data_IF_769050196797
#
_entry.id   IF_769050196797
#
_cell.length_a   1.000
_cell.length_b   1.000
_cell.length_c   1.000
_cell.angle_alpha   90.00
_cell.angle_beta   90.00
_cell.angle_gamma   90.00
#
_symmetry.space_group_name_H-M   'P 1'
#
loop_
_entity.id
_entity.type
_entity.pdbx_description
1 polymer ?
#
# COMPACT_ATOMS: atom_id res chain seq x y z
N UNK A 1 7.51 1.37 -20.80
CA UNK A 1 6.28 2.25 -20.78
C UNK A 1 6.24 3.60 -19.82
N UNK A 2 5.39 4.21 -19.77
CA UNK A 2 5.30 5.04 -18.93
C UNK A 2 4.25 5.03 -17.96
N UNK A 3 3.91 5.55 -17.15
CA UNK A 3 2.66 5.83 -15.94
C UNK A 3 2.29 4.74 -14.90
N UNK A 4 3.50 3.67 -14.59
CA UNK A 4 3.33 2.99 -13.31
C UNK A 4 3.04 3.97 -12.07
N UNK A 5 2.07 4.18 -11.90
CA UNK A 5 1.82 4.94 -10.25
C UNK A 5 0.83 3.54 -9.12
N UNK A 6 0.80 4.08 -8.14
CA UNK A 6 -0.02 3.33 -7.18
C UNK A 6 -0.82 4.53 -6.61
N UNK A 7 -1.89 4.37 -5.63
CA UNK A 7 -2.43 5.44 -5.15
C UNK A 7 -2.71 4.65 -3.57
N UNK A 8 -2.34 6.01 -2.77
CA UNK A 8 -2.52 5.14 -1.36
C UNK A 8 -3.47 6.47 -0.47
N UNK A 9 -4.27 5.63 0.10
CA UNK A 9 -5.16 6.53 0.39
C UNK A 9 -6.01 6.25 2.06
N UNK A 10 -6.87 7.12 2.74
CA UNK A 10 -7.51 6.66 3.58
C UNK A 10 -6.14 7.44 4.22
N UNK A 11 -5.77 7.31 5.73
CA UNK A 11 -5.25 7.76 7.04
C UNK A 11 -3.88 8.02 6.77
N UNK A 12 -3.07 8.48 5.99
CA UNK A 12 -1.85 8.51 6.19
C UNK A 12 -2.16 10.18 5.53
N UNK A 13 -0.71 10.46 5.87
CA UNK A 13 -0.45 12.30 6.26
C UNK A 13 -0.32 13.02 4.78
N UNK A 14 -0.22 12.11 3.79
CA UNK A 14 -0.16 12.69 2.10
C UNK A 14 -0.66 11.76 1.41
N UNK A 15 -2.17 11.59 1.51
CA UNK A 15 -3.26 10.71 0.46
C UNK A 15 -2.28 11.38 -0.76
N UNK A 16 -3.10 10.25 -2.01
CA UNK A 16 -2.78 10.60 -3.75
C UNK A 16 -1.92 9.59 -4.46
N UNK A 17 -1.64 9.41 -5.52
CA UNK A 17 -1.32 9.11 -6.54
C UNK A 17 0.32 9.47 -6.40
N UNK A 18 1.17 8.20 -6.63
CA UNK A 18 2.49 8.14 -6.10
C UNK A 18 3.44 7.70 -7.68
N UNK A 19 4.39 8.30 -8.36
CA UNK A 19 4.62 7.26 -9.64
C UNK A 19 5.64 6.09 -9.29
N UNK A 20 6.19 4.99 -9.22
CA UNK A 20 6.97 3.90 -8.93
C UNK A 20 7.46 3.66 -10.32
N UNK A 21 8.81 4.15 -10.01
CA UNK A 21 10.27 3.83 -10.93
C UNK A 21 10.86 2.59 -10.90
N UNK A 22 10.71 1.85 -9.64
CA UNK A 22 11.47 0.65 -9.54
C UNK A 22 10.38 -0.26 -8.56
N UNK A 23 10.90 -1.51 -8.09
CA UNK A 23 10.25 -1.97 -7.28
C UNK A 23 9.95 -1.20 -6.14
N UNK A 24 8.21 -1.51 -5.28
CA UNK A 24 8.02 -0.25 -4.12
C UNK A 24 7.14 -1.42 -3.73
N UNK A 25 7.63 -1.77 -2.66
CA UNK A 25 6.66 -2.73 -1.45
C UNK A 25 5.46 -1.70 -0.73
N UNK A 26 4.53 -2.27 0.00
CA UNK A 26 4.07 -1.46 0.96
C UNK A 26 4.42 -0.65 2.06
N UNK A 27 5.23 -1.10 2.56
CA UNK A 27 5.73 0.22 3.28
C UNK A 27 6.55 0.85 3.05
N UNK A 28 7.30 1.11 1.60
CA UNK A 28 8.24 2.21 0.96
C UNK A 28 6.65 2.87 0.49
N UNK A 29 5.57 2.29 0.15
CA UNK A 29 4.33 3.31 -0.08
C UNK A 29 3.98 3.76 0.69
N UNK A 30 3.69 3.36 1.96
CA UNK A 30 3.35 4.16 2.87
C UNK A 30 4.01 5.49 3.77
N UNK A 31 5.45 5.10 3.58
CA UNK A 31 6.78 6.08 3.29
C UNK A 31 6.55 7.50 2.52
N UNK A 32 6.24 7.00 1.56
CA UNK A 32 6.47 8.01 0.39
C UNK A 32 4.93 8.86 0.46
N UNK A 33 3.72 8.24 1.55
CA UNK A 33 2.95 8.82 1.91
C UNK A 33 2.81 9.80 2.83
N UNK A 34 4.23 9.86 3.25
CA UNK A 34 4.52 10.65 4.65
C UNK A 34 4.08 9.70 5.87
N UNK A 35 3.97 8.22 6.22
CA UNK A 35 3.60 7.70 6.96
C UNK A 35 1.90 7.53 7.60
N UNK A 36 1.50 6.73 8.63
CA UNK A 36 0.19 6.69 9.29
C UNK A 36 -0.05 7.81 9.67
N UNK A 37 -1.57 8.73 9.59
CA UNK A 37 -1.18 9.31 10.73
C UNK A 37 -1.76 9.02 11.92
N UNK A 38 -2.16 10.16 12.69
CA UNK A 38 -2.65 9.76 14.17
C UNK A 38 -4.04 9.06 14.27
N UNK A 39 -4.87 9.02 12.98
CA UNK A 39 -6.41 8.37 13.15
C UNK A 39 -6.20 7.06 12.73
N UNK A 40 -4.72 6.40 11.76
CA UNK A 40 -4.82 5.25 11.34
C UNK A 40 -4.72 4.04 12.26
N UNK A 41 -5.41 3.26 12.00
CA UNK A 41 -5.31 1.66 12.64
C UNK A 41 -4.36 0.92 11.63
N UNK A 42 -3.06 0.82 12.57
CA UNK A 42 -2.04 -0.52 11.94
C UNK A 42 -2.62 -1.65 11.65
N UNK A 43 -3.64 -1.91 11.92
CA UNK A 43 -4.15 -3.47 11.67
C UNK A 43 -5.21 -3.41 10.54
N UNK A 44 -5.61 -2.34 9.96
CA UNK A 44 -6.60 -1.98 8.97
C UNK A 44 -6.13 -1.51 7.85
N UNK A 45 -5.03 -2.08 7.19
CA UNK A 45 -4.37 -1.96 5.65
C UNK A 45 -4.72 -2.54 4.96
N UNK A 46 -5.36 -2.44 3.58
CA UNK A 46 -5.77 -3.13 2.91
C UNK A 46 -4.89 -2.72 1.21
N UNK A 47 -4.25 -3.81 0.36
CA UNK A 47 -3.97 -3.57 -0.98
C UNK A 47 -5.10 -3.96 -1.84
N UNK A 48 -5.60 -2.94 -2.32
CA UNK A 48 -6.88 -3.27 -3.34
C UNK A 48 -6.08 -3.35 -4.72
N UNK A 49 -6.40 -4.79 -5.30
CA UNK A 49 -5.30 -5.30 -6.88
C UNK A 49 -6.69 -5.89 -7.60
N UNK A 50 -6.51 -5.49 -8.63
CA UNK A 50 -7.70 -6.05 -9.90
C UNK A 50 -6.32 -7.02 -10.50
N UNK A 51 -7.17 -8.40 -10.55
CA UNK A 51 -6.84 -9.08 -11.58
C UNK A 51 -7.20 -8.82 -12.85
N UNK A 52 -6.82 -9.98 -14.23
CA UNK A 52 -7.31 -10.03 -15.71
C UNK A 52 -8.35 -9.73 -15.65
N UNK A 53 -9.42 -10.23 -15.17
CA UNK A 53 -10.76 -10.61 -15.34
C UNK A 53 -11.92 -9.01 -14.65
N UNK A 54 -10.46 -8.23 -14.36
CA UNK A 54 -11.15 -7.16 -13.48
C UNK A 54 -11.73 -6.69 -12.53
N UNK A 55 -11.50 -8.29 -11.60
CA UNK A 55 -11.86 -8.42 -10.18
C UNK A 55 -10.86 -7.95 -9.12
N UNK A 56 -11.85 -7.29 -8.33
CA UNK A 56 -10.35 -6.92 -7.48
C UNK A 56 -10.37 -7.61 -5.89
N UNK A 57 -9.36 -7.48 -5.48
CA UNK A 57 -9.11 -8.56 -4.73
C UNK A 57 -8.30 -7.15 -3.37
N UNK A 58 -8.54 -7.61 -2.07
CA UNK A 58 -8.05 -6.73 -0.90
C UNK A 58 -7.06 -7.62 -0.38
N UNK A 59 -5.68 -7.30 -0.31
CA UNK A 59 -4.92 -8.05 0.20
C UNK A 59 -4.36 -7.37 1.61
N UNK A 60 -4.31 -8.10 2.30
CA UNK A 60 -4.08 -7.38 3.80
C UNK A 60 -2.45 -7.04 4.36
N UNK A 61 -2.15 -6.20 4.95
CA UNK A 61 -1.28 -5.97 5.19
C UNK A 61 -1.12 -5.95 6.89
N UNK A 62 -0.31 -6.25 7.73
CA UNK A 62 -0.06 -6.25 8.69
C UNK A 62 1.00 -5.68 9.27
N UNK A 63 0.74 -4.08 9.43
CA UNK A 63 1.63 -3.26 9.59
C UNK A 63 2.44 -3.17 10.95
N UNK A 64 2.03 -3.50 11.92
CA UNK A 64 2.47 -3.34 13.02
C UNK A 64 3.53 -4.57 13.31
N UNK A 65 3.46 -5.49 12.61
CA UNK A 65 4.08 -7.08 12.81
C UNK A 65 5.10 -6.83 12.12
N UNK A 66 4.76 -6.28 10.57
CA UNK A 66 5.90 -5.91 9.73
C UNK A 66 7.00 -4.85 9.78
N UNK A 67 6.78 -3.87 10.63
CA UNK A 67 7.58 -2.87 11.31
C UNK A 67 8.67 -3.22 12.45
N UNK A 68 7.92 -4.79 12.79
CA UNK A 68 8.80 -5.47 14.33
C UNK A 68 9.77 -6.07 13.63
N UNK A 69 9.51 -6.46 12.23
CA UNK A 69 10.05 -7.62 11.51
C UNK A 69 9.40 -9.37 11.38
N UNK A 70 7.93 -9.30 11.44
CA UNK A 70 7.24 -10.15 11.53
C UNK A 70 6.37 -9.93 10.27
N UNK A 71 5.79 -11.45 10.08
CA UNK A 71 4.88 -11.62 9.00
C UNK A 71 5.05 -10.68 7.38
N UNK A 72 6.63 -10.91 7.25
CA UNK A 72 7.22 -10.11 6.43
C UNK A 72 7.09 -10.50 4.24
N UNK A 73 6.24 -11.74 4.91
CA UNK A 73 5.23 -12.04 3.51
C UNK A 73 4.02 -11.11 3.26
N UNK A 74 3.42 -10.26 3.97
CA UNK A 74 2.66 -9.50 3.69
C UNK A 74 3.00 -8.00 3.41
N UNK A 75 4.31 -7.88 3.21
CA UNK A 75 4.95 -6.52 2.29
C UNK A 75 5.10 -6.84 1.25
N UNK A 76 4.35 -7.08 0.60
CA UNK A 76 4.63 -7.31 -0.89
C UNK A 76 4.57 -6.28 -2.07
N UNK A 77 5.65 -6.87 -2.91
CA UNK A 77 5.73 -5.66 -4.07
C UNK A 77 4.16 -5.18 -4.73
N UNK A 78 4.40 -3.71 -5.10
CA UNK A 78 2.98 -3.08 -5.43
C UNK A 78 2.88 -2.98 -6.98
N UNK A 79 2.05 -3.49 -7.93
CA UNK A 79 2.04 -3.05 -9.06
C UNK A 79 1.34 -2.37 -9.54
N UNK A 80 1.76 -1.49 -11.04
CA UNK A 80 0.73 -0.70 -11.40
C UNK A 80 -1.09 -0.74 -11.24
N UNK A 81 -1.50 0.52 -10.66
CA UNK A 81 -2.78 0.39 -10.44
C UNK A 81 -3.33 0.06 -9.01
N UNK A 82 -2.32 -0.23 -8.05
CA UNK A 82 -2.35 -1.40 -7.25
C UNK A 82 -2.99 0.30 -6.07
N UNK A 83 -3.96 -0.10 -5.00
CA UNK A 83 -4.10 1.10 -4.14
C UNK A 83 -4.00 0.70 -2.74
N UNK A 84 -3.26 1.36 -1.98
CA UNK A 84 -3.31 1.19 -0.90
C UNK A 84 -4.43 2.02 0.41
N UNK A 85 -5.02 0.95 1.22
CA UNK A 85 -6.19 1.85 1.88
C UNK A 85 -5.88 1.76 3.09
N UNK A 86 -5.97 2.67 3.99
CA UNK A 86 -5.57 2.84 5.42
C UNK A 86 -6.70 3.38 6.03
N UNK A 87 -7.13 2.45 6.77
CA UNK A 87 -8.57 2.83 7.66
C UNK A 87 -8.29 3.02 9.17
#
# INVERSE_FOLDING_TARGET
MTGNKIFVLGKVNRPGEFPINRPTDVMQALAMAGGLNTFASENNINVLRRNEAGEQKAIPFEYGDVKGGEELHTNILLQSGDVVVVQ
#
